data_IF_143729300228
#
_entry.id   IF_143729300228
#
_cell.length_a   1.000
_cell.length_b   1.000
_cell.length_c   1.000
_cell.angle_alpha   90.00
_cell.angle_beta   90.00
_cell.angle_gamma   90.00
#
_symmetry.space_group_name_H-M   'P 1'
#
loop_
_entity.id
_entity.type
_entity.pdbx_description
1 polymer ?
#
# COMPACT_ATOMS: atom_id res chain seq x y z
N UNK A 1 59.20 19.75 27.13
CA UNK A 1 57.95 19.77 25.77
C UNK A 1 57.79 18.62 25.44
N UNK A 2 56.62 17.77 25.66
CA UNK A 2 56.34 17.00 24.84
C UNK A 2 54.61 16.74 25.10
N UNK A 3 53.75 17.35 24.14
CA UNK A 3 52.30 17.79 24.50
C UNK A 3 51.55 16.61 25.37
N UNK A 4 50.99 16.68 25.96
CA UNK A 4 49.40 15.62 26.58
C UNK A 4 48.32 16.23 26.00
N UNK A 5 47.72 15.71 24.86
CA UNK A 5 46.43 16.16 24.26
C UNK A 5 45.31 15.26 25.26
N UNK A 6 44.59 15.47 26.12
CA UNK A 6 43.58 15.02 26.96
C UNK A 6 42.65 14.76 25.57
N UNK A 7 41.98 13.71 25.38
CA UNK A 7 40.89 13.09 25.16
C UNK A 7 39.63 13.65 25.66
N UNK A 8 39.04 14.49 24.99
CA UNK A 8 37.50 15.21 25.77
C UNK A 8 36.70 14.00 25.17
N UNK A 9 36.35 12.97 25.83
CA UNK A 9 34.65 11.56 25.74
C UNK A 9 33.63 12.93 25.45
N UNK A 10 33.43 12.65 24.56
CA UNK A 10 31.48 13.20 24.06
C UNK A 10 30.84 12.61 24.61
N UNK A 11 30.02 13.45 25.50
CA UNK A 11 29.51 12.79 26.04
C UNK A 11 27.88 12.96 25.21
N UNK A 12 27.43 11.93 25.03
CA UNK A 12 26.06 12.11 24.25
C UNK A 12 25.13 13.31 24.71
N UNK A 13 24.99 14.81 24.07
CA UNK A 13 23.91 15.23 24.14
C UNK A 13 22.20 14.94 24.99
N UNK A 14 21.84 15.03 25.93
CA UNK A 14 20.50 14.57 26.10
C UNK A 14 19.54 15.08 25.32
N UNK A 15 19.77 16.04 24.91
CA UNK A 15 19.03 16.60 23.82
C UNK A 15 18.74 15.93 22.32
N UNK A 16 19.29 15.50 22.24
CA UNK A 16 19.48 14.26 21.23
C UNK A 16 18.44 13.25 21.35
N UNK A 17 18.72 12.41 22.98
CA UNK A 17 18.11 11.44 23.20
C UNK A 17 16.57 11.56 23.49
N UNK A 18 16.14 12.83 23.44
CA UNK A 18 15.04 13.22 23.80
C UNK A 18 14.29 14.01 22.48
N UNK A 19 14.79 14.30 21.64
CA UNK A 19 14.17 14.22 19.84
C UNK A 19 14.73 12.67 19.42
N UNK A 20 15.26 11.90 20.02
CA UNK A 20 14.93 10.52 19.34
C UNK A 20 13.41 10.10 20.30
N UNK A 21 13.59 9.82 21.80
CA UNK A 21 12.22 9.36 22.04
C UNK A 21 10.90 10.05 21.54
N UNK A 22 11.06 11.24 21.07
CA UNK A 22 9.93 12.07 20.77
C UNK A 22 9.39 11.90 18.96
N UNK A 23 10.27 11.12 18.13
CA UNK A 23 10.45 10.37 17.00
C UNK A 23 9.75 9.07 17.04
N UNK A 24 10.15 8.21 18.05
CA UNK A 24 9.53 7.13 18.42
C UNK A 24 8.22 7.09 18.73
N UNK A 25 8.42 8.25 19.70
CA UNK A 25 6.73 8.48 19.99
C UNK A 25 5.16 9.09 18.98
N UNK A 26 6.53 9.78 18.36
CA UNK A 26 5.13 9.84 17.15
C UNK A 26 5.04 8.89 15.77
N UNK A 27 6.50 8.18 16.00
CA UNK A 27 6.14 6.75 15.00
C UNK A 27 4.94 6.13 15.56
N UNK A 28 4.70 5.62 16.70
CA UNK A 28 3.63 4.66 17.82
C UNK A 28 2.85 5.14 17.57
N UNK A 29 2.44 6.89 17.77
CA UNK A 29 1.15 7.16 17.50
C UNK A 29 0.66 7.01 15.97
N UNK A 30 1.66 6.52 14.91
CA UNK A 30 1.13 6.43 13.64
C UNK A 30 0.43 4.93 13.63
N UNK A 31 1.32 4.09 14.43
CA UNK A 31 0.61 3.11 14.99
C UNK A 31 -0.87 2.77 15.06
N UNK A 32 -1.44 3.45 15.47
CA UNK A 32 -2.62 3.44 15.93
C UNK A 32 -3.99 3.89 15.33
N UNK A 33 -3.52 4.39 13.59
CA UNK A 33 -4.43 4.40 13.02
C UNK A 33 -5.16 3.52 12.32
N UNK A 34 -6.59 2.23 12.92
CA UNK A 34 -7.24 2.11 11.93
C UNK A 34 -6.55 0.55 11.84
N UNK A 35 -6.83 -0.75 12.66
CA UNK A 35 -7.15 -1.44 12.20
C UNK A 35 -8.49 -2.14 12.25
N UNK A 36 -8.89 -1.57 10.85
CA UNK A 36 -10.01 -2.18 9.78
C UNK A 36 -9.63 -3.54 9.43
N UNK A 37 -10.32 -4.16 9.27
CA UNK A 37 -10.11 -6.04 8.92
C UNK A 37 -9.38 -6.40 7.80
N UNK A 38 -7.77 -6.11 8.16
CA UNK A 38 -7.04 -6.54 7.38
C UNK A 38 -7.57 -8.12 6.63
N UNK A 39 -7.63 -7.88 4.95
CA UNK A 39 -7.56 -9.41 4.82
C UNK A 39 -6.48 -9.93 4.83
N UNK A 40 -6.10 -10.93 6.04
CA UNK A 40 -5.52 -11.96 6.51
C UNK A 40 -5.39 -13.51 5.39
N UNK A 41 -4.14 -13.73 4.99
CA UNK A 41 -3.84 -14.43 4.59
C UNK A 41 -3.70 -14.86 3.01
N UNK A 42 -3.82 -16.04 1.78
CA UNK A 42 -3.47 -15.84 0.39
C UNK A 42 -4.48 -14.80 -0.50
N UNK A 43 -5.72 -14.72 0.43
CA UNK A 43 -6.91 -14.30 -0.63
C UNK A 43 -6.88 -12.58 -0.50
N UNK A 44 -5.98 -12.12 0.47
CA UNK A 44 -5.83 -10.04 0.20
C UNK A 44 -5.44 -10.23 -1.42
N UNK A 45 -6.23 -9.47 -2.00
CA UNK A 45 -5.45 -8.44 -2.86
C UNK A 45 -4.17 -7.36 -2.82
N UNK A 46 -3.52 -7.14 -3.40
CA UNK A 46 -1.90 -6.76 -3.13
C UNK A 46 -1.65 -5.81 -4.10
N UNK A 47 -1.04 -4.65 -4.09
CA UNK A 47 -0.46 -3.44 -5.02
C UNK A 47 1.15 -2.80 -4.40
N UNK A 48 1.96 -3.36 -4.91
CA UNK A 48 2.81 -2.75 -4.65
C UNK A 48 3.69 -2.17 -6.00
N UNK A 49 4.49 -1.45 -5.12
CA UNK A 49 5.17 -0.11 -5.66
C UNK A 49 6.76 -0.61 -6.43
N UNK A 50 7.02 -0.18 -7.12
CA UNK A 50 8.45 -0.26 -7.78
C UNK A 50 9.24 -0.91 -6.97
N UNK A 51 9.53 -0.02 -5.80
CA UNK A 51 10.63 -0.67 -4.77
C UNK A 51 10.55 -2.05 -4.24
N UNK A 52 9.40 -2.94 -4.00
CA UNK A 52 8.66 -3.93 -4.00
C UNK A 52 8.53 -5.28 -4.98
N UNK A 53 8.98 -5.24 -5.85
CA UNK A 53 8.74 -5.62 -7.13
C UNK A 53 9.25 -7.19 -6.99
N UNK A 54 10.44 -7.56 -6.23
CA UNK A 54 10.67 -9.00 -5.54
C UNK A 54 9.93 -9.60 -4.68
N UNK A 55 9.45 -8.84 -3.84
CA UNK A 55 8.11 -9.03 -2.75
C UNK A 55 7.03 -9.64 -3.84
N UNK A 56 6.44 -8.74 -4.71
CA UNK A 56 5.47 -8.78 -5.41
C UNK A 56 5.52 -10.30 -6.14
N UNK A 57 6.88 -10.72 -6.81
CA UNK A 57 6.86 -11.79 -7.76
C UNK A 57 7.34 -13.11 -6.88
N UNK A 58 7.22 -12.78 -5.52
CA UNK A 58 7.16 -13.77 -4.32
C UNK A 58 5.97 -14.13 -4.07
N UNK A 59 5.07 -13.33 -3.64
CA UNK A 59 3.79 -13.29 -3.27
C UNK A 59 2.88 -13.58 -4.86
N UNK A 60 3.20 -13.74 -5.41
CA UNK A 60 2.60 -14.37 -6.88
C UNK A 60 2.72 -15.66 -7.04
N UNK A 61 3.88 -16.67 -6.87
CA UNK A 61 4.44 -17.54 -6.85
C UNK A 61 3.51 -18.66 -5.15
N UNK A 62 3.15 -17.50 -4.63
CA UNK A 62 2.36 -18.23 -3.35
C UNK A 62 0.84 -18.40 -3.57
N UNK A 63 0.30 -17.51 -4.55
CA UNK A 63 -0.56 -17.86 -5.03
C UNK A 63 -1.48 -16.46 -4.86
N UNK A 64 -0.79 -15.49 -4.45
CA UNK A 64 -1.69 -14.40 -3.81
C UNK A 64 -1.83 -13.34 -4.65
N UNK A 65 -2.88 -12.53 -4.82
CA UNK A 65 -3.25 -11.81 -5.65
C UNK A 65 -2.59 -10.18 -5.47
N UNK A 66 -1.56 -10.14 -6.28
CA UNK A 66 -0.04 -9.10 -6.11
C UNK A 66 0.18 -8.72 -7.23
N UNK A 67 -0.07 -7.34 -7.68
CA UNK A 67 -0.23 -6.44 -8.99
C UNK A 67 1.08 -5.92 -8.15
N UNK A 68 2.12 -5.35 -9.30
CA UNK A 68 2.64 -4.61 -9.47
C UNK A 68 3.49 -4.29 -10.95
N UNK A 69 4.35 -3.19 -10.93
CA UNK A 69 5.30 -2.59 -11.72
C UNK A 69 5.88 -1.50 -11.93
N UNK A 70 7.23 -1.66 -12.66
CA UNK A 70 7.96 -0.37 -12.61
C UNK A 70 7.52 0.62 -13.39
N UNK A 71 6.54 0.42 -14.15
CA UNK A 71 5.86 1.56 -15.08
C UNK A 71 4.85 2.35 -14.43
N UNK A 72 4.46 1.69 -12.77
CA UNK A 72 3.01 2.43 -12.69
C UNK A 72 3.54 3.81 -12.03
N UNK A 73 2.63 4.26 -11.95
CA UNK A 73 2.92 6.36 -11.56
C UNK A 73 1.98 5.70 -10.18
N UNK A 74 2.72 6.61 -9.36
CA UNK A 74 1.82 6.74 -7.99
C UNK A 74 0.53 6.90 -8.21
N UNK A 75 -0.17 7.76 -9.33
CA UNK A 75 -1.43 7.98 -9.20
C UNK A 75 -2.37 6.59 -10.08
N UNK A 76 -1.70 5.95 -10.61
CA UNK A 76 -2.36 4.56 -11.01
C UNK A 76 -2.41 3.48 -10.23
N UNK A 77 -1.07 3.85 -9.27
CA UNK A 77 -1.35 2.81 -7.57
C UNK A 77 -2.79 2.98 -7.29
N UNK A 78 -2.54 4.25 -6.46
CA UNK A 78 -3.81 4.68 -6.33
C UNK A 78 -5.39 4.59 -6.73
N UNK A 79 -5.39 4.78 -8.07
CA UNK A 79 -6.18 4.31 -8.92
C UNK A 79 -6.92 2.84 -8.88
N UNK A 80 -5.74 2.04 -9.00
CA UNK A 80 -5.77 0.37 -8.87
C UNK A 80 -6.43 0.22 -7.40
N UNK A 81 -5.94 0.57 -6.25
CA UNK A 81 -5.68 0.43 -4.64
C UNK A 81 -7.82 0.49 -4.48
N UNK A 82 -8.20 2.10 -5.25
CA UNK A 82 -9.32 1.77 -4.97
C UNK A 82 -10.43 1.54 -5.96
N UNK A 83 -10.31 1.04 -6.60
CA UNK A 83 -11.03 0.47 -7.97
C UNK A 83 -11.68 -0.77 -7.70
N UNK A 84 -9.97 -1.67 -6.94
CA UNK A 84 -10.35 -3.33 -7.16
C UNK A 84 -9.90 -3.51 -5.78
N UNK A 85 -10.45 -2.72 -4.42
CA UNK A 85 -10.37 -2.81 -3.39
C UNK A 85 -9.09 -3.43 -2.50
N UNK A 86 -7.50 -3.20 -3.09
CA UNK A 86 -6.29 -3.61 -3.31
C UNK A 86 -5.89 -2.79 -2.09
N UNK A 87 -5.09 -3.13 -0.85
CA UNK A 87 -3.97 -3.19 0.35
C UNK A 87 -2.57 -2.46 -0.52
N UNK A 88 -2.43 -1.58 -0.43
CA UNK A 88 -0.98 -0.71 -1.07
C UNK A 88 0.15 -1.35 -0.52
N UNK A 89 0.99 -2.09 -0.31
CA UNK A 89 2.34 -2.39 0.26
C UNK A 89 3.36 -1.82 -0.50
N UNK A 90 4.36 -0.54 0.18
CA UNK A 90 5.07 0.50 0.41
C UNK A 90 6.17 0.07 0.57
N UNK A 91 7.57 1.05 0.30
CA UNK A 91 8.44 1.68 0.88
C UNK A 91 8.01 3.00 0.10
N UNK A 92 8.14 3.46 -0.67
CA UNK A 92 8.10 4.93 -1.36
C UNK A 92 7.03 6.23 -0.48
N UNK A 93 8.37 6.61 0.36
CA UNK A 93 8.06 8.17 1.16
C UNK A 93 7.28 9.02 0.42
N UNK A 94 7.54 8.77 -1.08
CA UNK A 94 6.46 9.78 -2.25
C UNK A 94 5.20 9.33 -2.45
N UNK A 95 4.89 8.44 -2.16
CA UNK A 95 3.66 7.58 -2.96
C UNK A 95 2.91 7.93 -0.90
N UNK A 96 3.79 7.76 -0.16
CA UNK A 96 3.15 7.94 1.28
C UNK A 96 2.92 8.99 1.90
N UNK A 97 3.34 10.25 1.31
CA UNK A 97 3.28 11.57 1.04
C UNK A 97 2.00 11.97 0.38
N UNK A 98 1.54 11.07 -0.63
CA UNK A 98 0.51 11.73 -1.72
C UNK A 98 -0.69 11.07 -1.01
N UNK A 99 -0.67 10.15 -0.18
CA UNK A 99 -1.42 9.65 0.85
C UNK A 99 -2.01 10.11 1.69
N UNK A 100 -1.31 10.74 2.71
CA UNK A 100 -1.00 11.77 3.65
C UNK A 100 -2.07 13.30 3.28
N UNK A 101 -1.59 13.92 2.09
CA UNK A 101 -1.72 14.90 1.63
C UNK A 101 -3.11 14.53 1.41
N UNK A 102 -3.89 13.65 0.66
CA UNK A 102 -5.09 13.55 0.72
C UNK A 102 -6.13 13.37 2.26
N UNK A 103 -5.40 12.43 3.15
CA UNK A 103 -5.95 12.88 4.41
C UNK A 103 -5.63 13.91 5.05
N UNK A 104 -4.66 14.83 5.06
CA UNK A 104 -4.93 16.25 5.04
C UNK A 104 -5.96 17.11 4.97
N UNK A 105 -6.00 16.63 3.73
CA UNK A 105 -7.11 17.85 3.05
C UNK A 105 -8.10 17.42 3.29
N UNK A 106 -8.69 16.26 3.96
CA UNK A 106 -10.07 15.24 4.10
C UNK A 106 -10.14 16.31 5.97
N UNK A 107 -8.97 16.15 6.16
CA UNK A 107 -9.30 16.69 7.74
C UNK A 107 -10.29 18.32 7.90
N UNK A 108 -9.05 18.97 7.09
CA UNK A 108 -8.87 20.48 6.60
C UNK A 108 -10.67 20.61 5.80
N UNK A 109 -11.05 19.68 5.75
CA UNK A 109 -12.42 19.79 4.62
C UNK A 109 -13.62 19.60 6.16
N UNK A 110 -13.35 18.57 6.86
CA UNK A 110 -13.97 18.41 8.17
C UNK A 110 -13.96 19.42 8.89
N UNK A 111 -12.91 20.54 9.44
CA UNK A 111 -13.05 21.63 10.31
C UNK A 111 -13.52 22.80 9.54
N UNK A 112 -13.84 22.78 8.63
CA UNK A 112 -14.38 24.11 7.78
C UNK A 112 -16.13 23.66 7.36
N UNK A 113 -16.47 22.49 7.52
CA UNK A 113 -17.40 22.12 7.70
C UNK A 113 -18.34 22.50 9.11
N UNK A 114 -17.23 22.18 10.22
CA UNK A 114 -17.54 22.40 11.35
C UNK A 114 -17.44 24.12 11.87
N UNK A 115 -16.85 24.62 10.96
CA UNK A 115 -16.84 26.52 10.77
C UNK A 115 -18.11 26.90 10.43
N UNK A 116 -18.25 26.31 8.78
CA UNK A 116 -19.87 26.64 8.41
C UNK A 116 -21.00 26.25 9.11
N UNK A 117 -21.05 25.41 9.72
CA UNK A 117 -22.25 24.71 11.00
C UNK A 117 -22.22 25.67 12.34
N UNK A 118 -21.60 27.00 12.55
CA UNK A 118 -21.56 27.41 13.59
C UNK A 118 -21.80 28.93 13.35
N UNK A 119 -22.52 29.37 12.93
CA UNK A 119 -23.27 30.85 12.61
C UNK A 119 -22.71 32.02 13.33
N UNK A 120 -22.44 31.81 14.78
CA UNK A 120 -21.18 32.35 15.83
C UNK A 120 -19.89 33.18 15.26
N UNK A 121 -19.87 31.28 14.88
CA UNK A 121 -18.49 31.66 14.85
C UNK A 121 -17.79 32.18 13.38
N UNK A 122 -18.35 32.13 12.52
CA UNK A 122 -18.60 32.34 11.17
C UNK A 122 -18.46 34.25 11.44
N UNK A 123 -20.09 34.37 12.19
CA UNK A 123 -19.80 35.77 12.10
C UNK A 123 -18.57 36.90 12.70
N UNK A 124 -18.06 35.97 13.49
CA UNK A 124 -16.82 36.54 14.34
C UNK A 124 -15.16 36.20 13.07
N UNK A 125 -15.79 35.29 12.63
CA UNK A 125 -14.43 35.54 11.37
C UNK A 125 -14.37 36.41 10.07
N UNK A 126 -15.50 36.72 9.62
CA UNK A 126 -16.24 38.28 8.78
C UNK A 126 -15.72 39.72 9.84
N UNK A 127 -15.89 39.29 10.99
CA UNK A 127 -15.31 40.64 11.57
C UNK A 127 -14.18 40.51 11.64
N UNK A 128 -13.36 39.66 12.31
CA UNK A 128 -11.90 40.07 12.21
C UNK A 128 -11.33 39.63 10.94
N UNK A 129 -12.04 39.81 9.82
CA UNK A 129 -11.74 40.20 7.98
C UNK A 129 -10.83 38.56 7.63
N UNK A 130 -10.81 37.43 8.37
CA UNK A 130 -10.33 36.16 8.28
C UNK A 130 -11.42 35.24 7.39
N UNK A 131 -12.33 35.82 6.96
CA UNK A 131 -13.04 35.22 6.30
C UNK A 131 -14.16 36.06 4.98
N UNK A 132 -14.16 35.68 4.17
CA UNK A 132 -14.72 36.73 3.01
C UNK A 132 -16.65 36.35 3.45
N UNK A 133 -17.35 37.86 3.55
CA UNK A 133 -19.14 37.58 3.72
C UNK A 133 -19.31 37.06 2.83
N UNK A 134 -20.33 36.27 3.47
CA UNK A 134 -21.02 35.35 2.69
C UNK A 134 -22.57 35.08 2.90
N UNK A 135 -24.01 35.02 1.89
CA UNK A 135 -25.27 34.90 2.54
C UNK A 135 -25.29 33.83 3.25
N UNK A 136 -26.23 33.83 4.21
CA UNK A 136 -26.61 31.88 4.67
C UNK A 136 -26.73 30.96 3.61
N UNK A 137 -27.39 31.21 2.40
CA UNK A 137 -27.44 29.98 1.26
C UNK A 137 -26.13 29.59 0.46
N UNK A 138 -25.21 30.95 0.67
CA UNK A 138 -24.40 30.05 -0.16
C UNK A 138 -23.22 29.62 1.03
N UNK A 139 -23.56 29.94 2.68
CA UNK A 139 -22.59 28.92 3.54
C UNK A 139 -22.98 27.93 3.37
N UNK A 140 -24.46 27.52 3.35
CA UNK A 140 -24.51 25.90 3.43
C UNK A 140 -24.37 25.37 2.28
N UNK A 141 -24.86 25.74 0.98
CA UNK A 141 -24.43 25.36 -0.41
C UNK A 141 -22.77 24.83 -0.32
N UNK A 142 -22.14 25.51 0.23
CA UNK A 142 -20.31 25.00 -0.05
C UNK A 142 -20.26 24.10 1.13
N UNK A 143 -21.33 23.92 2.56
CA UNK A 143 -21.05 23.27 3.19
C UNK A 143 -21.77 21.92 3.41
N UNK A 144 -22.52 21.89 2.10
CA UNK A 144 -23.10 20.65 1.61
C UNK A 144 -22.26 20.11 0.48
N UNK A 145 -21.72 20.52 -0.47
CA UNK A 145 -20.80 20.07 -1.37
C UNK A 145 -19.29 19.35 -0.56
N UNK A 146 -19.36 20.24 0.62
CA UNK A 146 -18.13 19.72 1.63
C UNK A 146 -18.43 18.08 2.08
N UNK A 147 -19.71 18.38 2.72
CA UNK A 147 -19.81 17.07 3.22
C UNK A 147 -20.07 16.19 2.29
N UNK A 148 -20.48 16.13 0.94
CA UNK A 148 -21.04 15.03 -0.01
C UNK A 148 -19.35 14.43 -0.48
N UNK A 149 -18.32 15.56 -0.63
CA UNK A 149 -16.77 15.06 -0.72
C UNK A 149 -16.54 14.13 0.42
N UNK A 150 -16.68 14.83 1.61
CA UNK A 150 -16.00 14.22 2.73
C UNK A 150 -15.84 12.43 2.49
N UNK A 151 -17.68 12.62 2.85
CA UNK A 151 -18.35 11.38 2.49
C UNK A 151 -18.31 10.13 1.93
N UNK A 152 -17.67 10.76 0.45
CA UNK A 152 -17.30 9.99 -0.97
C UNK A 152 -16.05 9.35 -0.41
N UNK A 153 -15.10 10.40 -0.29
CA UNK A 153 -13.57 9.98 0.07
C UNK A 153 -13.60 9.56 1.51
N UNK A 154 -14.11 9.60 2.74
CA UNK A 154 -14.41 8.22 3.51
C UNK A 154 -14.54 6.73 3.59
N UNK A 155 -15.11 6.54 2.46
CA UNK A 155 -15.64 5.44 2.01
C UNK A 155 -14.48 4.50 0.58
N UNK A 156 -13.75 5.66 0.43
CA UNK A 156 -12.38 5.30 -0.40
C UNK A 156 -10.95 5.50 0.02
N UNK A 157 -11.09 5.30 1.10
CA UNK A 157 -9.85 5.80 2.37
C UNK A 157 -8.64 4.35 1.87
N UNK A 158 -7.30 4.72 1.34
CA UNK A 158 -6.50 3.63 1.10
C UNK A 158 -6.20 2.57 2.26
N UNK A 159 -6.14 1.70 2.04
CA UNK A 159 -5.73 0.90 2.68
C UNK A 159 -3.68 0.88 2.42
N UNK A 160 -3.27 0.79 4.02
CA UNK A 160 -1.86 0.65 2.95
C UNK A 160 -0.74 0.06 4.65
N UNK A 161 -0.15 -0.66 4.14
CA UNK A 161 1.11 -0.96 4.84
C UNK A 161 2.58 -0.21 4.34
N UNK A 162 3.43 0.27 5.58
CA UNK A 162 4.60 0.41 5.15
C UNK A 162 5.59 -0.52 5.21
N UNK A 163 6.65 -1.06 4.28
CA UNK A 163 7.79 -2.14 4.71
C UNK A 163 8.56 -1.37 5.83
N UNK A 164 8.94 -2.18 7.02
CA UNK A 164 10.02 -1.38 7.79
C UNK A 164 11.19 -2.30 7.20
N UNK A 165 11.23 -3.34 6.94
CA UNK A 165 12.91 -3.79 6.85
C UNK A 165 13.45 -3.46 5.62
N UNK A 166 14.89 -3.82 5.33
CA UNK A 166 15.71 -2.53 4.58
C UNK A 166 16.23 -3.96 3.52
N UNK A 167 16.36 -5.45 3.96
CA UNK A 167 16.79 -6.72 3.13
C UNK A 167 15.70 -6.86 2.41
N UNK A 168 15.99 -7.10 1.20
CA UNK A 168 15.15 -8.12 0.19
C UNK A 168 14.07 -9.23 0.96
N UNK A 169 15.10 -10.23 1.72
CA UNK A 169 14.60 -11.37 2.65
C UNK A 169 13.74 -11.10 3.79
N UNK A 170 13.90 -9.89 4.08
CA UNK A 170 13.65 -9.55 5.58
C UNK A 170 12.33 -8.94 5.09
N UNK A 171 12.24 -8.24 4.10
CA UNK A 171 10.72 -7.26 3.50
C UNK A 171 9.93 -8.64 3.07
N UNK A 172 10.19 -10.04 2.29
CA UNK A 172 9.27 -10.77 1.89
C UNK A 172 9.00 -11.64 3.81
N UNK A 173 9.77 -11.60 4.44
CA UNK A 173 9.57 -12.18 5.84
C UNK A 173 8.48 -11.43 6.05
N UNK A 174 8.76 -10.27 6.42
CA UNK A 174 8.18 -9.16 6.75
C UNK A 174 6.38 -9.18 6.27
N UNK A 175 6.64 -9.02 5.20
CA UNK A 175 5.42 -9.06 4.17
C UNK A 175 4.62 -10.03 4.72
N UNK A 176 4.70 -11.66 4.42
CA UNK A 176 4.31 -13.03 4.55
C UNK A 176 4.06 -13.02 6.24
N UNK A 177 4.81 -12.79 7.26
CA UNK A 177 4.42 -12.98 8.56
C UNK A 177 2.84 -11.67 9.10
N UNK A 178 3.72 -10.65 8.50
CA UNK A 178 2.21 -9.41 8.74
C UNK A 178 0.69 -10.00 8.01
N UNK A 179 0.92 -10.29 7.19
CA UNK A 179 -0.30 -10.46 5.92
C UNK A 179 -0.55 -11.89 6.40
N UNK A 180 0.05 -12.77 6.91
CA UNK A 180 -0.13 -14.03 7.77
C UNK A 180 -0.48 -15.24 6.11
N UNK A 181 0.23 -14.85 5.33
CA UNK A 181 0.35 -15.28 4.13
C UNK A 181 0.88 -17.08 4.30
N UNK A 182 -0.17 -17.83 3.76
CA UNK A 182 0.11 -19.37 4.30
C UNK A 182 0.93 -20.04 2.96
N UNK A 183 1.73 -20.91 3.22
CA UNK A 183 2.19 -21.84 1.92
C UNK A 183 1.45 -22.68 1.92
N UNK A 184 0.37 -23.24 1.26
CA UNK A 184 -0.95 -24.18 0.85
C UNK A 184 -0.35 -24.68 -0.64
N UNK A 185 -0.02 -25.86 -0.79
CA UNK A 185 0.83 -26.77 -1.71
C UNK A 185 -0.26 -26.36 -3.53
N UNK A 186 -1.49 -26.40 -2.69
CA UNK A 186 -2.79 -26.09 -3.90
C UNK A 186 -2.93 -24.58 -4.31
N UNK A 187 -2.31 -23.68 -3.91
CA UNK A 187 -2.01 -22.15 -4.19
C UNK A 187 -0.79 -21.97 -4.84
N UNK A 188 0.29 -22.74 -4.97
CA UNK A 188 1.82 -22.44 -5.14
C UNK A 188 1.52 -22.32 -6.99
N UNK A 189 1.96 -20.86 -7.61
CA UNK A 189 1.84 -21.20 -8.84
C UNK A 189 0.47 -20.73 -9.64
N UNK A 190 -0.83 -21.13 -8.73
CA UNK A 190 -1.78 -20.52 -8.90
C UNK A 190 -2.45 -18.83 -10.27
N UNK A 191 -1.50 -17.93 -9.66
CA UNK A 191 -0.93 -16.88 -10.26
C UNK A 191 0.23 -16.78 -10.62
N UNK A 192 0.15 -16.12 -12.51
CA UNK A 192 0.99 -16.28 -12.69
C UNK A 192 2.44 -14.98 -12.39
N UNK A 193 3.37 -15.52 -12.62
CA UNK A 193 4.50 -14.26 -11.46
C UNK A 193 4.55 -13.48 -11.95
N UNK A 194 4.40 -13.49 -13.63
CA UNK A 194 5.00 -12.18 -14.30
C UNK A 194 3.82 -11.15 -15.00
N UNK A 195 2.44 -11.70 -14.85
CA UNK A 195 1.43 -10.57 -14.99
C UNK A 195 0.44 -10.87 -13.66
N UNK A 196 0.28 -11.65 -13.02
CA UNK A 196 -0.43 -11.67 -11.58
C UNK A 196 -1.87 -12.19 -12.29
N UNK A 197 -2.16 -12.79 -13.13
CA UNK A 197 -3.34 -13.56 -14.31
C UNK A 197 -3.30 -14.64 -13.29
N UNK A 198 -4.72 -15.51 -13.49
CA UNK A 198 -4.95 -16.59 -12.96
C UNK A 198 -4.55 -17.72 -14.21
N UNK A 199 -3.70 -19.08 -13.49
CA UNK A 199 -2.86 -20.11 -13.91
C UNK A 199 -4.07 -21.03 -13.90
N UNK A 200 -4.29 -21.63 -14.83
CA UNK A 200 -5.21 -23.04 -14.69
C UNK A 200 -5.09 -23.79 -14.98
N UNK A 201 -5.34 -25.52 -15.19
CA UNK A 201 -4.98 -26.47 -16.10
C UNK A 201 -5.57 -26.68 -17.50
N UNK A 202 -4.68 -26.86 -18.19
CA UNK A 202 -4.83 -27.24 -19.60
C UNK A 202 -4.63 -28.62 -20.30
N UNK A 203 -5.47 -29.11 -21.40
CA UNK A 203 -5.30 -30.04 -21.71
C UNK A 203 -4.20 -30.02 -22.18
N UNK A 204 -3.54 -31.38 -22.42
CA UNK A 204 -2.13 -31.55 -23.20
C UNK A 204 -1.95 -31.40 -24.38
N UNK A 205 -3.13 -31.98 -25.15
CA UNK A 205 -3.47 -31.75 -26.21
C UNK A 205 -3.28 -30.75 -27.10
N UNK A 206 -3.76 -29.16 -26.45
CA UNK A 206 -3.97 -27.99 -26.65
C UNK A 206 -2.57 -27.25 -26.62
N UNK A 207 -1.60 -27.78 -25.71
CA UNK A 207 -0.09 -26.91 -25.74
C UNK A 207 0.78 -27.79 -26.14
N UNK A 208 1.12 -28.98 -27.13
CA UNK A 208 1.67 -29.07 -27.72
C UNK A 208 2.77 -28.97 -28.65
N UNK A 209 1.82 -27.82 -29.13
CA UNK A 209 2.85 -26.72 -29.91
C UNK A 209 3.77 -25.33 -29.24
N UNK A 210 3.26 -25.60 -27.96
CA UNK A 210 4.13 -24.63 -27.32
C UNK A 210 4.87 -24.62 -26.53
N UNK A 211 5.14 -26.00 -25.95
CA UNK A 211 6.13 -26.83 -25.00
C UNK A 211 7.37 -27.70 -25.91
N UNK A 212 8.15 -27.88 -25.61
CA UNK A 212 9.66 -28.57 -26.10
C UNK A 212 9.15 -30.27 -26.20
N UNK A 213 9.46 -30.21 -27.01
CA UNK A 213 8.86 -32.03 -27.46
C UNK A 213 9.19 -33.20 -25.68
N UNK A 214 10.79 -32.46 -25.51
CA UNK A 214 11.10 -33.72 -24.38
C UNK A 214 9.94 -33.19 -23.26
N UNK A 215 9.52 -32.18 -23.00
CA UNK A 215 9.05 -31.35 -21.94
C UNK A 215 7.40 -32.14 -22.02
N UNK A 216 7.13 -31.91 -23.50
CA UNK A 216 5.62 -32.59 -23.16
C UNK A 216 5.50 -34.28 -23.41
N UNK A 217 6.17 -35.15 -23.64
CA UNK A 217 6.66 -36.38 -23.03
C UNK A 217 6.92 -36.89 -21.75
N UNK A 218 7.65 -35.44 -20.78
CA UNK A 218 7.89 -35.89 -19.33
C UNK A 218 7.19 -35.41 -18.64
N UNK A 219 6.02 -34.81 -18.97
CA UNK A 219 5.21 -34.21 -18.68
C UNK A 219 3.50 -34.48 -18.07
N UNK A 220 2.78 -34.73 -17.42
CA UNK A 220 1.69 -35.18 -17.43
C UNK A 220 0.11 -34.12 -17.29
N UNK A 221 0.95 -32.84 -16.87
CA UNK A 221 -0.12 -31.70 -16.05
C UNK A 221 0.61 -30.52 -17.11
N UNK A 222 -0.06 -29.59 -17.86
CA UNK A 222 0.13 -28.42 -17.95
C UNK A 222 -0.46 -27.82 -17.57
N UNK A 223 0.24 -26.07 -17.05
CA UNK A 223 -0.90 -25.26 -16.73
C UNK A 223 -0.66 -24.02 -17.50
N UNK A 224 -1.23 -22.92 -17.83
CA UNK A 224 -1.27 -21.69 -18.81
C UNK A 224 -1.97 -20.77 -17.88
N UNK A 225 -1.36 -19.47 -17.82
CA UNK A 225 -1.61 -18.36 -17.74
C UNK A 225 -2.95 -17.85 -18.50
N UNK A 226 -3.91 -17.46 -18.22
CA UNK A 226 -5.49 -16.99 -18.55
C UNK A 226 -4.93 -15.38 -19.66
N UNK A 227 -4.46 -14.32 -18.64
CA UNK A 227 -4.17 -13.15 -19.31
C UNK A 227 -2.60 -13.38 -20.68
N UNK A 228 -1.69 -13.73 -19.82
CA UNK A 228 -0.26 -13.60 -21.04
C UNK A 228 -0.27 -14.32 -21.66
N UNK A 229 -0.93 -15.73 -21.55
CA UNK A 229 -0.33 -16.93 -22.33
C UNK A 229 0.95 -17.39 -22.10
N UNK A 230 1.76 -16.65 -21.34
CA UNK A 230 3.21 -16.82 -21.30
C UNK A 230 3.70 -17.61 -19.67
N UNK A 231 2.63 -18.40 -19.16
CA UNK A 231 2.90 -19.35 -18.30
C UNK A 231 3.03 -20.82 -18.69
N UNK A 232 4.28 -21.06 -18.54
CA UNK A 232 4.60 -22.71 -18.83
C UNK A 232 4.80 -22.54 -17.06
N UNK A 233 4.34 -23.20 -16.13
CA UNK A 233 4.38 -23.12 -15.30
C UNK A 233 4.36 -24.76 -15.02
N UNK A 234 5.37 -25.85 -14.79
CA UNK A 234 5.00 -27.14 -14.94
C UNK A 234 5.08 -27.94 -13.45
N UNK A 235 4.54 -27.99 -12.98
CA UNK A 235 3.91 -29.19 -11.55
C UNK A 235 4.47 -30.26 -12.14
N UNK A 236 6.03 -30.00 -12.20
CA UNK A 236 6.73 -31.57 -12.15
C UNK A 236 5.65 -31.99 -9.98
N UNK A 237 5.30 -32.99 -10.50
CA UNK A 237 5.12 -34.20 -9.22
C UNK A 237 6.00 -35.05 -8.60
N UNK A 238 7.20 -34.68 -8.32
CA UNK A 238 8.04 -35.70 -7.36
C UNK A 238 7.97 -34.90 -6.14
#
# INVERSE_FOLDING_TARGET
MTDKISEEIHQPNENNQQKEEEIILLENKENDIQKEEIIFGNDGKYILDGTLCGVGSHLRKLGVDAVYSNEYSDAYILYLARNEDRMIITKSTKLLQRIRQQEEKLENYKKKIKILGDKALVESLVQQRLMKPKTEEEIEEERQELIEIVQEEEQQKYKYYIVKSIGKYDQLKEVVNEFKIIFKKENIFARCFSCNGQVIEVKKEDIEHLVFEKTYLNTDKFTQCQSCNQGELYIDSN
#
